data_IF_635564984813
#
_entry.id   IF_635564984813
#
_cell.length_a   1.000
_cell.length_b   1.000
_cell.length_c   1.000
_cell.angle_alpha   90.00
_cell.angle_beta   90.00
_cell.angle_gamma   90.00
#
_symmetry.space_group_name_H-M   'P 1'
#
loop_
_entity.id
_entity.type
_entity.pdbx_description
1 polymer ?
#
# COMPACT_ATOMS: atom_id res chain seq x y z
N UNK A 1 12.23 22.57 27.19
CA UNK A 1 13.32 21.82 27.50
C UNK A 1 13.12 21.03 29.09
N UNK A 2 12.87 21.37 29.82
CA UNK A 2 12.60 20.43 31.20
C UNK A 2 10.96 20.24 31.40
N UNK A 3 9.94 20.20 30.71
CA UNK A 3 8.81 19.46 30.44
C UNK A 3 8.76 18.53 29.31
N UNK A 4 9.09 18.46 28.18
CA UNK A 4 9.93 17.31 27.60
C UNK A 4 10.66 16.12 27.60
N UNK A 5 11.43 16.15 28.80
CA UNK A 5 12.35 15.49 29.31
C UNK A 5 11.76 14.48 30.60
N UNK A 6 10.62 15.23 30.86
CA UNK A 6 9.34 14.53 31.76
C UNK A 6 8.69 14.16 31.43
N UNK A 7 7.64 14.25 30.26
CA UNK A 7 6.87 13.62 29.48
C UNK A 7 7.74 12.35 28.71
N UNK A 8 9.05 12.20 28.24
CA UNK A 8 9.64 11.22 27.74
C UNK A 8 10.42 10.29 28.83
N UNK A 9 10.25 10.43 29.86
CA UNK A 9 10.47 9.92 31.35
C UNK A 9 9.20 9.02 32.06
N UNK A 10 8.06 9.57 31.82
CA UNK A 10 6.74 9.63 31.99
C UNK A 10 6.29 8.07 30.68
N UNK A 11 6.30 8.49 29.71
CA UNK A 11 5.99 7.08 28.56
C UNK A 11 6.99 6.40 28.29
N UNK A 12 7.97 6.71 28.79
CA UNK A 12 9.38 5.35 29.42
C UNK A 12 8.73 4.33 30.56
N UNK A 13 8.05 5.12 31.62
CA UNK A 13 7.11 4.33 33.06
C UNK A 13 5.71 4.02 32.48
N UNK A 14 5.64 4.02 30.97
CA UNK A 14 4.43 3.37 30.74
C UNK A 14 5.02 1.61 29.74
N UNK A 15 6.11 2.04 29.48
CA UNK A 15 6.72 0.76 28.44
C UNK A 15 6.49 1.21 27.11
N UNK A 16 6.79 2.67 27.02
CA UNK A 16 6.74 3.01 25.72
C UNK A 16 8.26 3.56 25.48
N UNK A 17 8.84 2.94 23.78
CA UNK A 17 10.43 3.16 23.32
C UNK A 17 9.91 4.69 22.92
N UNK A 18 10.84 5.83 23.34
CA UNK A 18 10.83 7.31 22.97
C UNK A 18 11.70 7.98 22.56
N UNK A 19 11.99 8.54 21.38
CA UNK A 19 12.94 9.13 21.08
C UNK A 19 13.01 10.44 20.79
N UNK A 20 13.99 11.88 20.75
CA UNK A 20 13.73 12.67 20.77
C UNK A 20 13.70 13.53 19.03
N UNK A 21 12.53 14.43 18.76
CA UNK A 21 12.93 14.59 17.67
C UNK A 21 13.13 16.58 16.81
N UNK A 22 13.59 17.09 15.87
CA UNK A 22 13.14 18.02 15.68
C UNK A 22 12.38 18.68 14.80
N UNK A 23 12.11 20.08 15.08
CA UNK A 23 10.97 20.87 14.53
C UNK A 23 10.41 19.82 12.89
N UNK A 24 10.89 19.44 12.05
CA UNK A 24 11.06 18.27 11.01
C UNK A 24 10.30 17.04 11.42
N UNK A 25 9.94 17.05 12.19
CA UNK A 25 9.54 15.71 12.86
C UNK A 25 10.63 14.28 12.51
N UNK A 26 12.07 14.88 12.54
CA UNK A 26 12.90 13.85 12.29
C UNK A 26 14.20 13.33 14.01
N UNK A 27 13.81 12.42 14.13
CA UNK A 27 14.65 11.66 15.16
C UNK A 27 16.29 12.40 14.90
N UNK A 28 16.36 13.08 16.55
CA UNK A 28 18.19 13.70 16.91
C UNK A 28 18.74 12.99 16.62
N UNK A 29 18.42 11.34 17.12
CA UNK A 29 19.09 10.08 17.58
C UNK A 29 19.12 8.73 16.38
N UNK A 30 20.45 8.31 16.36
CA UNK A 30 19.67 6.86 15.28
C UNK A 30 18.83 5.98 16.28
N UNK A 31 17.34 5.84 15.76
CA UNK A 31 16.38 5.50 16.37
C UNK A 31 15.92 3.49 16.18
N UNK A 32 16.96 3.43 15.11
CA UNK A 32 16.59 2.09 14.74
C UNK A 32 17.10 0.60 15.99
N UNK A 33 18.00 0.86 16.64
CA UNK A 33 18.30 -0.12 17.65
C UNK A 33 17.30 0.20 18.87
N UNK A 34 16.40 1.33 18.83
CA UNK A 34 14.98 1.47 19.76
C UNK A 34 13.99 0.99 19.25
N UNK A 35 13.96 0.41 18.59
CA UNK A 35 13.05 -0.67 17.91
C UNK A 35 12.70 -1.88 18.54
N UNK A 36 13.82 -2.08 19.38
CA UNK A 36 14.27 -3.43 19.88
C UNK A 36 14.40 -3.14 21.72
N UNK A 37 14.75 -2.27 21.71
CA UNK A 37 15.42 -2.27 23.35
C UNK A 37 14.98 -0.45 24.00
N UNK A 38 14.31 -0.53 24.80
CA UNK A 38 13.98 0.94 25.22
C UNK A 38 15.10 1.86 25.65
N UNK A 39 15.50 3.02 25.52
CA UNK A 39 16.20 3.75 25.99
C UNK A 39 16.64 3.90 27.17
N UNK A 40 17.82 3.85 27.69
CA UNK A 40 18.40 3.48 28.96
C UNK A 40 17.96 5.28 30.08
N UNK A 41 17.91 5.25 30.94
CA UNK A 41 17.58 6.27 31.37
C UNK A 41 18.80 7.37 31.64
N UNK A 42 19.77 7.21 31.66
CA UNK A 42 21.39 7.79 31.39
C UNK A 42 20.87 8.45 29.81
N UNK A 43 20.79 7.85 29.16
CA UNK A 43 20.88 8.39 27.38
C UNK A 43 19.70 9.32 27.61
N UNK A 44 18.91 8.61 28.00
CA UNK A 44 17.38 9.45 28.07
C UNK A 44 17.64 10.48 28.19
N UNK A 45 18.55 10.92 29.43
CA UNK A 45 18.49 12.40 30.20
C UNK A 45 19.84 13.65 29.17
N UNK A 46 20.51 12.56 28.60
CA UNK A 46 21.15 12.77 27.90
C UNK A 46 20.85 13.61 26.29
N UNK A 47 20.16 12.88 25.50
CA UNK A 47 20.08 12.88 24.42
C UNK A 47 18.76 14.30 24.39
N UNK A 48 17.65 14.30 25.55
CA UNK A 48 16.81 15.13 25.92
C UNK A 48 17.37 16.26 26.07
N UNK A 49 18.56 16.58 25.84
CA UNK A 49 19.25 17.47 26.50
C UNK A 49 19.49 18.65 25.30
N UNK A 50 19.92 18.31 23.97
CA UNK A 50 20.19 18.53 22.98
C UNK A 50 19.47 19.78 22.34
N UNK A 51 20.19 20.76 22.71
CA UNK A 51 19.44 21.91 21.90
C UNK A 51 18.33 22.37 20.83
N UNK A 52 18.65 21.46 19.88
CA UNK A 52 17.61 20.67 18.54
C UNK A 52 16.40 20.11 18.82
N UNK A 53 15.99 19.50 20.06
CA UNK A 53 14.98 18.81 20.87
C UNK A 53 13.96 19.79 20.74
N UNK A 54 13.03 19.56 20.04
CA UNK A 54 11.66 20.64 19.95
C UNK A 54 10.38 19.75 19.88
N UNK A 55 10.17 17.98 20.25
CA UNK A 55 9.04 17.17 20.70
C UNK A 55 9.87 15.68 20.92
N UNK A 56 8.57 14.65 21.03
CA UNK A 56 8.91 13.70 21.60
C UNK A 56 8.26 12.62 20.01
N UNK A 57 8.84 11.96 19.81
CA UNK A 57 8.55 10.49 19.20
C UNK A 57 8.36 9.07 19.92
N UNK A 58 7.59 8.79 19.59
CA UNK A 58 7.10 6.99 20.24
C UNK A 58 7.39 5.91 19.22
N UNK A 59 8.15 5.25 19.47
CA UNK A 59 8.54 4.08 18.31
C UNK A 59 7.22 3.17 18.51
N UNK A 60 6.74 2.72 17.55
CA UNK A 60 5.57 1.53 17.14
C UNK A 60 6.18 0.08 17.54
N UNK A 61 5.37 -0.73 17.74
CA UNK A 61 5.63 -2.27 17.69
C UNK A 61 6.20 -3.03 18.71
N UNK A 62 6.61 -4.06 18.99
CA UNK A 62 6.85 -5.02 20.28
C UNK A 62 7.22 -4.26 21.14
N UNK A 63 8.47 -3.47 21.02
CA UNK A 63 8.86 -2.45 22.02
C UNK A 63 8.42 -1.33 23.05
N UNK A 64 7.16 -1.05 22.45
CA UNK A 64 6.17 -0.40 22.87
C UNK A 64 5.05 -0.87 23.39
N UNK A 65 5.05 -1.99 23.41
CA UNK A 65 4.09 -2.79 23.99
C UNK A 65 2.85 -3.29 22.99
N UNK A 66 3.55 -4.00 21.68
CA UNK A 66 2.88 -3.74 20.60
C UNK A 66 1.80 -2.56 20.49
N UNK A 67 2.21 -1.60 20.22
CA UNK A 67 1.48 -0.54 19.80
C UNK A 67 1.31 -0.03 18.30
N UNK A 68 0.37 -0.06 18.12
CA UNK A 68 0.36 0.09 16.79
C UNK A 68 -1.02 1.99 16.43
N UNK A 69 -0.95 2.64 15.86
CA UNK A 69 -1.80 3.82 15.74
C UNK A 69 -1.86 3.54 14.10
N UNK A 70 -3.45 4.44 14.07
CA UNK A 70 -4.06 4.75 12.64
C UNK A 70 -3.48 6.71 12.60
N UNK A 71 -2.98 6.34 11.78
CA UNK A 71 -2.35 8.07 11.27
C UNK A 71 -3.27 8.78 10.57
N UNK A 72 -4.30 9.44 10.89
CA UNK A 72 -5.27 10.14 9.84
C UNK A 72 -5.16 11.53 9.44
N UNK A 73 -4.50 11.63 8.35
CA UNK A 73 -4.36 13.07 7.77
C UNK A 73 -4.82 13.57 6.86
N UNK A 74 -5.91 14.36 7.85
CA UNK A 74 -6.89 15.37 7.37
C UNK A 74 -6.79 16.66 6.60
N UNK A 75 -5.52 17.12 6.23
CA UNK A 75 -5.12 17.75 5.50
C UNK A 75 -5.09 17.52 4.33
N UNK A 76 -5.56 16.14 3.97
CA UNK A 76 -5.20 15.48 2.62
C UNK A 76 -7.13 15.06 2.20
N UNK A 77 -7.79 15.27 3.27
CA UNK A 77 -9.32 15.41 3.11
C UNK A 77 -9.83 16.59 2.22
N UNK A 78 -10.48 16.14 1.63
CA UNK A 78 -11.00 17.03 0.64
C UNK A 78 -12.31 17.60 1.00
N UNK A 79 -13.03 16.94 1.98
CA UNK A 79 -14.16 16.71 2.35
C UNK A 79 -14.52 17.61 3.79
N UNK A 80 -13.28 17.96 4.69
CA UNK A 80 -13.33 17.81 5.42
C UNK A 80 -13.69 17.33 6.75
N UNK A 81 -13.90 16.20 6.56
CA UNK A 81 -14.83 15.19 7.27
C UNK A 81 -14.54 13.85 7.89
N UNK A 82 -12.92 13.50 7.63
CA UNK A 82 -11.97 12.51 7.41
C UNK A 82 -12.61 11.91 8.57
N UNK A 83 -11.91 12.58 9.91
CA UNK A 83 -12.33 12.31 11.01
C UNK A 83 -13.03 12.06 11.63
N UNK A 84 -14.68 12.78 11.29
CA UNK A 84 -15.70 12.52 11.83
C UNK A 84 -16.77 11.35 11.54
N UNK A 85 -16.12 11.24 10.06
CA UNK A 85 -16.47 10.32 9.48
C UNK A 85 -16.31 9.03 9.61
N UNK A 86 -14.71 8.83 9.93
CA UNK A 86 -13.84 7.50 10.33
C UNK A 86 -14.10 7.20 11.91
N UNK A 87 -14.63 8.23 12.92
CA UNK A 87 -14.82 7.88 14.55
C UNK A 87 -16.37 7.80 14.29
N UNK A 88 -16.70 7.87 13.50
CA UNK A 88 -18.83 7.65 13.55
C UNK A 88 -18.92 5.95 13.11
N UNK A 89 -17.87 5.53 11.98
CA UNK A 89 -18.33 4.35 11.70
C UNK A 89 -16.94 3.73 12.39
N UNK A 90 -16.15 3.79 13.02
CA UNK A 90 -16.33 3.05 14.01
C UNK A 90 -17.32 2.75 15.55
N UNK A 91 -17.17 4.17 15.83
CA UNK A 91 -18.55 4.26 16.93
C UNK A 91 -20.01 3.61 16.29
N UNK A 92 -20.62 3.27 15.36
CA UNK A 92 -21.68 2.49 14.61
C UNK A 92 -21.25 0.90 14.65
N UNK A 93 -19.81 0.49 14.33
CA UNK A 93 -19.24 -1.04 14.01
C UNK A 93 -19.51 -1.14 15.44
N UNK A 94 -18.86 -0.86 16.60
CA UNK A 94 -18.51 -1.16 18.17
C UNK A 94 -18.01 0.12 19.03
N UNK A 95 -19.20 0.58 19.56
CA UNK A 95 -19.13 1.88 20.24
C UNK A 95 -18.00 1.64 21.38
N UNK A 96 -17.81 0.89 22.11
CA UNK A 96 -17.09 0.20 22.72
C UNK A 96 -15.68 0.79 23.16
N UNK A 97 -15.15 -0.06 21.64
CA UNK A 97 -14.41 0.18 21.01
C UNK A 97 -14.06 2.03 20.36
N UNK A 98 -15.12 2.11 19.97
CA UNK A 98 -14.37 3.89 19.48
C UNK A 98 -14.45 4.61 21.18
N UNK A 99 -15.27 4.63 21.85
CA UNK A 99 -15.24 5.27 23.48
C UNK A 99 -13.69 5.06 24.26
N UNK A 100 -13.12 3.32 24.00
CA UNK A 100 -11.93 3.11 24.75
C UNK A 100 -10.41 4.06 24.14
N UNK A 101 -10.49 4.07 22.67
CA UNK A 101 -9.42 4.79 21.68
C UNK A 101 -9.01 6.05 22.54
N UNK A 102 -7.20 5.69 22.53
CA UNK A 102 -6.99 7.08 22.64
C UNK A 102 -6.59 7.75 21.54
N UNK A 103 -6.85 9.42 21.25
CA UNK A 103 -7.16 10.13 20.25
C UNK A 103 -6.23 11.48 20.59
N UNK A 104 -5.08 11.42 20.02
CA UNK A 104 -4.53 12.96 19.49
C UNK A 104 -4.46 13.24 18.20
N UNK A 105 -4.69 14.77 18.60
CA UNK A 105 -4.94 15.81 17.34
C UNK A 105 -3.49 16.23 17.12
N UNK A 106 -2.98 16.73 15.33
CA UNK A 106 -1.38 16.61 15.28
C UNK A 106 -1.60 17.77 14.65
N UNK A 107 0.01 18.55 14.37
CA UNK A 107 0.16 20.00 14.32
C UNK A 107 -0.31 20.19 13.08
N UNK A 108 -0.84 19.27 11.93
CA UNK A 108 -1.25 19.58 10.65
C UNK A 108 -2.47 19.62 10.63
N UNK A 109 -3.53 19.14 11.30
CA UNK A 109 -5.00 18.87 11.10
C UNK A 109 -5.47 17.54 10.95
N UNK A 110 -4.42 16.73 11.05
CA UNK A 110 -4.48 14.91 11.78
C UNK A 110 -5.03 14.44 12.35
N UNK A 111 -5.00 13.37 13.01
CA UNK A 111 -5.26 12.91 14.26
C UNK A 111 -5.04 11.23 14.44
N UNK A 112 -3.94 10.99 15.56
CA UNK A 112 -3.58 9.56 15.73
C UNK A 112 -4.44 8.65 16.73
N UNK A 113 -4.77 7.72 16.76
CA UNK A 113 -5.64 6.81 17.19
C UNK A 113 -4.80 5.51 17.56
N UNK A 114 -4.01 5.76 19.29
CA UNK A 114 -3.64 4.86 19.42
C UNK A 114 -4.40 3.43 20.55
N UNK A 115 -3.78 2.43 19.75
CA UNK A 115 -4.31 0.94 20.51
C UNK A 115 -2.97 0.25 20.46
N UNK A 116 -3.13 -0.96 21.75
CA UNK A 116 -2.31 -2.10 21.80
C UNK A 116 -3.34 -3.22 20.84
N UNK A 117 -2.01 -3.85 20.02
CA UNK A 117 -3.31 -5.61 20.09
C UNK A 117 -2.06 -6.63 19.91
N UNK A 118 -2.51 -7.74 20.24
CA UNK A 118 -1.41 -8.91 20.19
C UNK A 118 -1.32 -9.29 18.94
N UNK A 119 -1.45 -8.84 17.73
CA UNK A 119 -1.27 -8.86 16.36
C UNK A 119 -1.34 -7.51 15.94
N UNK A 120 -0.44 -7.23 15.23
CA UNK A 120 0.77 -6.41 14.78
C UNK A 120 1.02 -6.34 13.19
N UNK A 121 1.09 -5.29 12.34
CA UNK A 121 1.82 -5.06 11.11
C UNK A 121 3.21 -4.05 11.34
N UNK A 122 3.57 -4.07 9.34
CA UNK A 122 4.42 -2.82 9.28
C UNK A 122 3.55 -1.64 9.25
N UNK A 123 4.45 -0.53 9.13
CA UNK A 123 3.83 0.45 8.40
C UNK A 123 2.51 0.25 6.99
N UNK A 124 1.30 0.62 7.02
CA UNK A 124 0.63 0.31 5.55
C UNK A 124 -0.09 1.26 5.37
N UNK A 125 -0.26 1.65 4.34
CA UNK A 125 -1.74 2.75 3.68
C UNK A 125 -2.58 1.86 3.40
N UNK A 126 -3.65 2.35 4.07
CA UNK A 126 -4.93 2.10 4.29
C UNK A 126 -5.85 2.85 3.10
N UNK A 127 -5.87 4.00 3.05
CA UNK A 127 -6.71 4.74 2.23
C UNK A 127 -5.98 5.79 1.83
N UNK A 128 -6.41 6.35 0.57
CA UNK A 128 -5.28 7.31 -0.41
C UNK A 128 -6.47 7.93 -1.18
N UNK A 129 -6.52 8.89 -2.18
CA UNK A 129 -6.98 9.95 -3.43
C UNK A 129 -5.93 10.39 -4.29
N UNK A 130 -6.47 10.58 -5.05
CA UNK A 130 -5.54 10.99 -6.55
C UNK A 130 -5.09 12.77 -6.26
N UNK A 131 -4.55 13.47 -6.35
CA UNK A 131 -4.55 14.78 -6.15
C UNK A 131 -5.35 15.14 -7.24
N UNK A 132 -5.53 16.62 -6.26
CA UNK A 132 -6.79 17.59 -8.11
C UNK A 132 -5.83 17.78 -8.50
N UNK A 133 -6.50 18.87 -9.13
CA UNK A 133 -5.97 19.75 -10.88
C UNK A 133 -4.94 20.42 -10.27
N UNK A 134 -5.78 20.80 -9.15
CA UNK A 134 -4.82 22.68 -8.36
C UNK A 134 -3.62 22.27 -7.71
N UNK A 135 -3.48 20.86 -6.95
CA UNK A 135 -2.89 20.18 -6.67
C UNK A 135 -1.56 19.85 -7.33
N UNK A 136 -1.86 19.21 -8.20
CA UNK A 136 -1.03 19.14 -9.50
C UNK A 136 -0.41 19.92 -10.58
N UNK A 137 -0.85 21.35 -10.29
CA UNK A 137 -0.45 22.39 -10.65
C UNK A 137 0.94 22.98 -9.67
N UNK A 138 0.70 22.80 -8.61
CA UNK A 138 1.87 23.28 -7.26
C UNK A 138 2.99 22.22 -7.55
N UNK A 139 2.34 20.84 -7.76
CA UNK A 139 3.57 19.68 -7.70
C UNK A 139 3.33 18.70 -8.65
N UNK A 140 3.53 18.86 -9.95
CA UNK A 140 3.21 17.35 -10.77
C UNK A 140 3.54 16.61 -10.48
N UNK A 141 4.83 15.90 -9.76
CA UNK A 141 4.91 14.75 -9.05
C UNK A 141 4.37 14.14 -8.27
N UNK A 142 3.58 14.61 -7.54
CA UNK A 142 2.36 14.19 -5.89
C UNK A 142 1.22 14.14 -7.00
N UNK A 143 0.98 12.65 -7.01
CA UNK A 143 0.05 12.27 -7.94
C UNK A 143 -1.01 11.39 -6.83
N UNK A 144 -0.77 10.98 -5.67
CA UNK A 144 -1.34 10.38 -4.59
C UNK A 144 -1.38 10.82 -2.80
N UNK A 145 -2.54 11.32 -2.15
CA UNK A 145 -2.35 11.46 -0.90
C UNK A 145 -2.95 10.43 -0.35
N UNK A 146 -2.27 10.38 0.92
CA UNK A 146 -2.12 9.29 1.62
C UNK A 146 -3.59 9.79 2.79
N UNK A 147 -4.59 9.19 3.04
CA UNK A 147 -5.40 9.63 4.19
C UNK A 147 -5.30 8.94 5.51
N UNK A 148 -5.48 7.61 5.44
CA UNK A 148 -5.03 6.51 6.55
C UNK A 148 -4.24 5.76 6.56
N UNK A 149 -2.87 5.89 7.49
CA UNK A 149 -2.17 4.73 7.26
C UNK A 149 -2.17 4.53 8.44
N UNK A 150 -1.47 2.85 8.64
CA UNK A 150 -1.06 2.34 9.93
C UNK A 150 0.53 2.96 10.54
N UNK A 151 0.39 3.27 11.90
CA UNK A 151 1.90 2.99 12.21
C UNK A 151 2.68 1.80 13.22
N UNK A 152 3.00 0.89 12.90
CA UNK A 152 3.65 -0.40 13.56
C UNK A 152 4.62 -0.65 13.80
N UNK A 153 5.27 -1.73 13.10
CA UNK A 153 6.38 -2.04 13.13
C UNK A 153 7.19 -1.36 12.06
N UNK A 154 8.99 -0.79 12.65
CA UNK A 154 9.45 0.11 11.90
C UNK A 154 9.13 1.69 11.63
N UNK A 155 7.65 1.99 12.62
CA UNK A 155 6.99 3.33 12.28
C UNK A 155 7.21 3.84 14.01
N UNK A 156 7.16 5.46 13.92
CA UNK A 156 7.31 6.23 15.26
C UNK A 156 6.02 7.19 14.69
N UNK A 157 5.75 7.86 15.62
CA UNK A 157 4.68 8.70 15.29
C UNK A 157 4.99 9.68 16.58
N UNK A 158 4.70 11.40 16.46
CA UNK A 158 5.19 12.36 17.40
C UNK A 158 3.37 12.50 18.46
N UNK A 159 3.91 12.61 19.54
CA UNK A 159 3.46 13.12 20.76
C UNK A 159 3.18 14.30 21.37
N UNK A 160 2.12 14.31 22.16
CA UNK A 160 1.90 15.38 23.22
C UNK A 160 3.05 14.79 23.79
N UNK A 161 3.91 16.46 24.45
CA UNK A 161 3.74 17.58 24.64
C UNK A 161 4.67 18.54 23.24
N UNK A 162 4.71 17.69 22.72
CA UNK A 162 5.19 18.10 21.41
C UNK A 162 4.35 19.43 21.12
N UNK A 163 4.85 20.57 20.48
CA UNK A 163 4.04 21.52 20.36
C UNK A 163 3.49 21.31 18.47
N UNK A 164 1.74 21.93 19.04
CA UNK A 164 1.20 21.61 18.20
C UNK A 164 -0.02 19.97 18.44
N UNK A 165 0.70 19.12 19.32
CA UNK A 165 0.20 17.99 19.47
C UNK A 165 -0.97 18.33 20.87
N UNK A 166 -1.84 16.88 21.00
CA UNK A 166 -2.93 17.37 22.16
C UNK A 166 -3.30 15.72 22.32
N UNK A 167 -3.97 15.58 23.62
CA UNK A 167 -4.85 14.27 23.75
C UNK A 167 -6.21 15.11 23.59
N UNK A 168 -7.40 14.18 22.67
CA UNK A 168 -8.74 14.60 22.76
C UNK A 168 -9.39 14.13 23.26
N UNK A 169 -8.90 12.51 23.22
CA UNK A 169 -9.79 11.73 24.59
C UNK A 169 -8.50 10.58 24.95
N UNK A 170 -8.86 10.32 25.83
CA UNK A 170 -7.58 9.59 26.72
C UNK A 170 -6.50 10.11 26.78
N UNK A 171 -5.44 9.36 27.65
CA UNK A 171 -3.80 9.72 27.30
C UNK A 171 -3.17 8.16 26.94
N UNK A 172 -1.96 8.71 26.62
CA UNK A 172 -1.08 7.06 26.97
C UNK A 172 -1.07 5.88 28.54
N UNK A 173 -1.26 6.76 29.48
CA UNK A 173 -0.99 5.98 30.46
C UNK A 173 -2.01 4.61 30.76
N UNK A 174 -2.91 4.44 30.24
CA UNK A 174 -3.85 3.24 29.74
C UNK A 174 -3.89 2.83 28.35
N UNK A 175 -3.58 3.00 27.55
CA UNK A 175 -4.33 2.15 25.92
C UNK A 175 -4.99 1.00 26.27
N UNK A 176 -5.46 0.95 25.34
CA UNK A 176 -6.37 -0.03 25.05
C UNK A 176 -6.11 -1.54 24.39
N UNK A 177 -6.43 -2.54 25.05
CA UNK A 177 -5.67 -3.50 24.21
C UNK A 177 -6.72 -4.29 23.44
N UNK A 178 -7.07 -4.32 22.24
CA UNK A 178 -8.17 -4.40 21.10
C UNK A 178 -7.41 -5.70 21.03
N UNK A 179 -8.84 -6.92 20.78
CA UNK A 179 -8.57 -8.42 20.23
C UNK A 179 -8.34 -8.04 18.82
N UNK A 180 -8.12 -8.88 17.74
CA UNK A 180 -7.80 -8.96 17.05
C UNK A 180 -8.26 -8.63 15.80
N UNK A 181 -9.98 -9.32 16.24
CA UNK A 181 -11.31 -9.19 15.24
C UNK A 181 -11.32 -7.78 15.29
N UNK A 182 -10.97 -7.08 16.18
CA UNK A 182 -11.58 -5.25 17.03
C UNK A 182 -10.91 -4.54 15.88
N UNK A 183 -9.00 -4.94 15.78
CA UNK A 183 -8.45 -4.48 15.18
C UNK A 183 -8.50 -4.69 13.77
N UNK A 184 -8.94 -5.51 13.39
CA UNK A 184 -9.51 -6.08 11.72
C UNK A 184 -10.71 -4.72 11.26
N UNK A 185 -11.34 -5.24 12.06
CA UNK A 185 -12.73 -4.15 11.82
C UNK A 185 -12.09 -2.62 11.72
N UNK A 186 -10.97 -2.28 12.88
CA UNK A 186 -10.37 -0.94 12.44
C UNK A 186 -9.91 -0.45 10.97
N UNK A 187 -9.00 -1.64 10.64
CA UNK A 187 -8.70 -2.35 9.47
C UNK A 187 -9.20 -2.19 8.08
N UNK A 188 -10.61 -2.59 8.25
CA UNK A 188 -11.40 -2.39 7.07
C UNK A 188 -12.35 -1.41 7.56
N UNK A 189 -12.15 -0.86 7.75
CA UNK A 189 -13.10 0.46 7.90
C UNK A 189 -12.11 1.78 7.58
N UNK A 190 -11.15 1.91 7.79
CA UNK A 190 -10.20 2.54 7.30
C UNK A 190 -10.00 2.17 5.65
N UNK A 191 -10.10 0.99 5.48
CA UNK A 191 -9.71 1.02 4.06
C UNK A 191 -11.29 1.07 3.29
N UNK A 192 -12.21 1.10 4.02
CA UNK A 192 -13.15 2.19 2.85
C UNK A 192 -13.68 3.39 2.53
N UNK A 193 -12.81 3.94 3.58
CA UNK A 193 -12.54 5.24 2.69
C UNK A 193 -11.45 5.18 1.64
N UNK A 194 -10.38 4.60 0.99
CA UNK A 194 -9.94 4.71 -0.25
C UNK A 194 -10.56 4.98 -1.15
N UNK A 195 -10.35 6.34 -1.91
CA UNK A 195 -11.18 6.82 -2.58
C UNK A 195 -9.82 6.84 -4.32
N UNK A 196 -8.66 6.46 -4.15
CA UNK A 196 -7.87 6.23 -5.32
C UNK A 196 -8.51 4.35 -5.59
N UNK A 197 -8.77 4.61 -6.94
CA UNK A 197 -8.95 3.66 -7.88
C UNK A 197 -7.88 3.52 -8.73
N UNK A 198 -7.38 2.39 -8.68
CA UNK A 198 -5.70 1.85 -9.09
C UNK A 198 -6.15 1.95 -11.00
N UNK A 199 -5.54 2.71 -11.43
CA UNK A 199 -6.05 2.95 -13.43
C UNK A 199 -5.73 1.19 -13.53
N UNK A 200 -6.93 1.11 -14.35
CA UNK A 200 -7.20 -0.37 -14.53
C UNK A 200 -6.14 -0.50 -15.85
N UNK A 201 -4.90 -1.23 -16.08
CA UNK A 201 -4.37 -1.25 -17.18
C UNK A 201 -4.77 -0.81 -18.76
N UNK A 202 -4.32 -0.25 -19.19
CA UNK A 202 -4.77 0.16 -20.41
C UNK A 202 -4.24 -0.95 -21.65
N UNK A 203 -5.26 -1.89 -22.05
CA UNK A 203 -4.99 -2.82 -22.94
C UNK A 203 -4.43 -2.23 -24.10
N UNK A 204 -3.33 -2.96 -24.12
CA UNK A 204 -2.62 -2.86 -25.16
C UNK A 204 -2.89 -3.59 -26.75
N UNK A 205 -3.72 -3.21 -27.24
CA UNK A 205 -4.06 -3.81 -28.50
C UNK A 205 -4.04 -3.30 -29.79
N UNK A 206 -3.24 -2.76 -31.02
CA UNK A 206 -3.36 -2.31 -32.39
C UNK A 206 -4.57 -2.38 -32.68
N UNK A 207 -5.78 -1.84 -33.17
CA UNK A 207 -6.99 -1.63 -33.94
C UNK A 207 -6.86 -2.99 -34.82
N UNK A 208 -7.31 -3.90 -34.34
CA UNK A 208 -7.27 -5.00 -35.46
C UNK A 208 -8.69 -5.37 -35.32
N UNK A 209 -9.86 -5.68 -35.99
CA UNK A 209 -11.15 -6.00 -36.49
C UNK A 209 -11.42 -6.74 -35.33
N UNK A 210 -11.99 -6.18 -33.99
CA UNK A 210 -12.49 -6.97 -32.84
C UNK A 210 -14.00 -8.01 -33.59
N UNK A 211 -14.16 -7.76 -34.71
CA UNK A 211 -15.47 -8.84 -34.88
C UNK A 211 -15.10 -10.31 -35.88
N UNK A 212 -13.87 -10.39 -35.96
CA UNK A 212 -13.40 -11.86 -36.76
C UNK A 212 -12.97 -12.56 -35.64
N UNK A 213 -14.00 -13.38 -35.28
CA UNK A 213 -13.58 -14.45 -34.31
C UNK A 213 -12.61 -15.75 -35.34
N UNK A 214 -12.90 -15.67 -36.69
CA UNK A 214 -11.92 -16.64 -37.29
C UNK A 214 -10.51 -16.13 -37.38
N UNK A 215 -10.30 -14.46 -37.12
CA UNK A 215 -8.95 -14.28 -37.12
C UNK A 215 -7.97 -15.17 -35.83
N UNK A 216 -6.68 -15.89 -36.19
CA UNK A 216 -5.55 -16.09 -35.82
C UNK A 216 -5.56 -15.20 -34.32
N UNK A 217 -5.34 -14.09 -34.18
CA UNK A 217 -5.15 -13.40 -33.14
C UNK A 217 -6.20 -13.82 -31.94
N UNK A 218 -7.53 -13.78 -32.87
CA UNK A 218 -8.11 -14.01 -32.11
C UNK A 218 -9.39 -15.08 -31.24
N UNK A 219 -8.54 -16.04 -32.19
CA UNK A 219 -8.40 -17.93 -32.01
C UNK A 219 -7.80 -18.28 -30.78
N UNK A 220 -6.25 -17.52 -30.54
CA UNK A 220 -5.35 -17.42 -29.82
C UNK A 220 -6.19 -17.15 -28.55
N UNK A 221 -6.30 -15.82 -28.11
CA UNK A 221 -7.39 -15.29 -27.75
C UNK A 221 -8.12 -15.89 -26.59
N UNK A 222 -8.79 -16.59 -27.49
CA UNK A 222 -10.13 -17.78 -26.91
C UNK A 222 -9.42 -19.24 -26.74
N UNK A 223 -8.69 -19.41 -26.99
CA UNK A 223 -8.15 -21.00 -26.54
C UNK A 223 -6.42 -21.28 -26.53
N UNK A 224 -5.50 -20.26 -27.19
CA UNK A 224 -4.41 -20.45 -26.65
C UNK A 224 -3.70 -20.42 -25.29
N UNK A 225 -2.32 -21.30 -25.15
CA UNK A 225 -2.08 -21.60 -23.63
C UNK A 225 -1.32 -20.36 -23.44
N UNK A 226 -1.77 -19.48 -22.97
CA UNK A 226 -0.56 -18.45 -22.19
C UNK A 226 0.15 -18.67 -21.53
N UNK A 227 -0.57 -19.48 -20.41
CA UNK A 227 0.23 -20.02 -19.33
C UNK A 227 1.68 -20.90 -20.05
N UNK A 228 1.32 -21.91 -20.49
CA UNK A 228 2.36 -22.50 -21.61
C UNK A 228 3.42 -22.01 -21.97
N UNK A 229 3.07 -21.14 -22.67
CA UNK A 229 3.29 -20.02 -23.89
C UNK A 229 4.64 -19.05 -22.51
N UNK A 230 3.89 -18.87 -21.69
CA UNK A 230 4.63 -17.74 -20.26
C UNK A 230 5.99 -18.98 -19.41
N UNK A 231 5.51 -19.78 -19.34
CA UNK A 231 6.64 -20.86 -19.13
C UNK A 231 7.55 -21.47 -19.97
N UNK A 232 7.47 -21.50 -20.99
CA UNK A 232 8.30 -21.40 -21.67
C UNK A 232 9.51 -20.74 -22.42
N UNK A 233 9.05 -19.58 -21.89
CA UNK A 233 9.77 -18.05 -21.95
C UNK A 233 10.30 -17.87 -20.36
N UNK A 234 10.34 -18.97 -19.79
CA UNK A 234 11.41 -18.73 -18.28
C UNK A 234 10.07 -18.24 -17.43
N UNK A 235 9.00 -17.45 -17.28
CA UNK A 235 8.38 -17.46 -16.46
C UNK A 235 7.99 -18.33 -15.50
N UNK A 236 7.96 -18.57 -14.46
CA UNK A 236 7.76 -19.70 -13.35
C UNK A 236 6.26 -19.12 -12.59
N UNK A 237 5.67 -20.02 -13.05
CA UNK A 237 4.07 -20.31 -12.13
C UNK A 237 4.23 -20.40 -10.45
N UNK A 238 4.19 -19.59 -9.73
CA UNK A 238 4.41 -19.11 -8.61
C UNK A 238 3.12 -19.68 -7.66
N UNK A 239 2.45 -19.45 -8.07
CA UNK A 239 0.46 -19.74 -7.05
C UNK A 239 -0.50 -19.42 -7.86
N UNK A 240 -1.69 -19.95 -7.71
CA UNK A 240 -3.21 -20.23 -8.55
C UNK A 240 -3.72 -19.62 -7.46
N UNK A 241 -5.23 -18.88 -7.31
CA UNK A 241 -5.84 -18.40 -6.15
C UNK A 241 -7.35 -18.68 -6.60
N UNK A 242 -7.88 -19.12 -7.71
CA UNK A 242 -8.94 -20.15 -7.93
C UNK A 242 -9.21 -18.55 -9.13
N UNK A 243 -8.20 -17.56 -9.33
CA UNK A 243 -8.99 -16.58 -10.05
C UNK A 243 -7.61 -16.19 -11.15
N UNK A 244 -6.82 -15.79 -10.85
CA UNK A 244 -5.50 -15.68 -11.27
C UNK A 244 -4.33 -16.34 -10.55
N UNK A 245 -3.50 -16.89 -11.59
CA UNK A 245 -2.19 -17.50 -11.97
C UNK A 245 -0.93 -16.22 -11.71
N UNK A 246 0.21 -16.78 -10.36
CA UNK A 246 0.72 -15.74 -10.41
C UNK A 246 2.33 -15.85 -10.90
N UNK A 247 2.92 -14.77 -11.38
CA UNK A 247 4.68 -15.49 -11.97
C UNK A 247 5.32 -15.13 -11.83
N UNK A 248 6.66 -15.49 -11.93
CA UNK A 248 7.81 -14.83 -11.22
C UNK A 248 8.71 -14.71 -12.91
N UNK A 249 8.61 -13.29 -12.99
CA UNK A 249 9.62 -13.52 -14.17
C UNK A 249 10.78 -13.91 -14.15
N UNK A 250 11.48 -14.31 -15.74
CA UNK A 250 12.35 -14.70 -15.90
C UNK A 250 14.01 -13.98 -15.66
N UNK A 251 15.07 -14.44 -15.12
CA UNK A 251 15.86 -13.84 -14.26
C UNK A 251 16.25 -13.44 -12.79
N UNK A 252 17.42 -12.76 -12.43
CA UNK A 252 17.31 -12.32 -11.03
C UNK A 252 16.20 -11.39 -10.37
N UNK A 253 15.54 -11.67 -9.48
CA UNK A 253 14.81 -11.00 -8.83
C UNK A 253 14.75 -11.40 -7.11
N UNK A 254 14.50 -10.68 -6.23
CA UNK A 254 14.41 -11.01 -5.04
C UNK A 254 12.74 -10.81 -4.42
N UNK A 255 11.94 -10.48 -5.66
CA UNK A 255 10.46 -10.16 -5.63
C UNK A 255 9.44 -11.93 -5.42
N UNK A 256 9.02 -12.73 -5.14
CA UNK A 256 8.04 -13.39 -5.24
C UNK A 256 7.38 -13.32 -6.39
N UNK A 257 6.70 -12.63 -6.83
CA UNK A 257 5.99 -12.59 -8.05
C UNK A 257 6.10 -11.25 -8.70
N UNK A 258 6.13 -10.91 -9.74
CA UNK A 258 6.61 -9.83 -11.03
C UNK A 258 5.84 -9.70 -12.03
N UNK A 259 4.31 -10.12 -12.02
CA UNK A 259 2.96 -10.24 -12.91
C UNK A 259 1.61 -11.61 -12.34
N UNK A 260 0.84 -11.32 -13.15
CA UNK A 260 -0.10 -12.31 -12.76
C UNK A 260 -1.05 -12.12 -13.96
N UNK A 261 -1.44 -13.61 -14.67
CA UNK A 261 -3.03 -13.65 -15.31
C UNK A 261 -4.35 -13.86 -14.88
N UNK A 262 -4.96 -13.22 -15.20
CA UNK A 262 -6.34 -13.00 -14.84
C UNK A 262 -7.35 -13.94 -15.53
N UNK A 263 -7.52 -15.49 -15.22
CA UNK A 263 -8.61 -16.26 -15.60
C UNK A 263 -9.68 -15.40 -16.47
N UNK A 264 -10.75 -15.25 -15.84
CA UNK A 264 -11.98 -14.61 -16.15
C UNK A 264 -11.85 -12.90 -17.13
N UNK A 265 -10.92 -12.19 -17.19
CA UNK A 265 -10.39 -11.35 -17.79
C UNK A 265 -9.85 -11.78 -19.19
N UNK A 266 -9.20 -12.90 -18.86
CA UNK A 266 -8.38 -13.12 -19.84
C UNK A 266 -7.03 -12.54 -20.05
N UNK A 267 -6.38 -11.79 -19.30
CA UNK A 267 -5.49 -10.32 -19.57
C UNK A 267 -4.25 -11.35 -18.53
N UNK A 268 -3.47 -10.86 -18.76
CA UNK A 268 -1.58 -10.89 -18.44
C UNK A 268 -1.26 -9.09 -17.63
N UNK A 269 -0.80 -9.14 -16.36
CA UNK A 269 -0.62 -8.36 -16.53
C UNK A 269 0.82 -8.02 -15.38
N UNK A 270 1.84 -7.48 -15.56
CA UNK A 270 3.14 -7.29 -14.90
C UNK A 270 3.27 -5.95 -14.33
N UNK A 271 3.68 -6.46 -13.46
CA UNK A 271 4.41 -4.99 -12.36
C UNK A 271 5.86 -4.90 -11.93
N UNK A 272 6.88 -5.66 -12.66
CA UNK A 272 8.22 -5.40 -12.62
C UNK A 272 8.62 -4.38 -13.75
N UNK A 273 9.72 -3.75 -13.49
CA UNK A 273 10.26 -2.91 -14.79
C UNK A 273 11.54 -3.28 -15.99
N UNK A 274 11.81 -4.93 -15.28
CA UNK A 274 12.80 -5.72 -16.20
C UNK A 274 12.34 -6.83 -16.84
N UNK A 275 11.23 -6.78 -17.97
CA UNK A 275 10.52 -7.45 -19.04
C UNK A 275 10.37 -6.26 -19.93
N UNK A 276 9.64 -7.18 -21.39
CA UNK A 276 9.71 -6.44 -22.89
C UNK A 276 7.91 -6.41 -22.53
N UNK A 277 7.55 -6.41 -21.09
CA UNK A 277 6.15 -5.71 -21.12
C UNK A 277 6.18 -4.42 -20.02
N UNK A 278 5.33 -3.19 -20.90
CA UNK A 278 5.27 -2.62 -19.72
C UNK A 278 4.23 -2.82 -18.35
N UNK A 279 4.46 -1.52 -17.60
CA UNK A 279 3.49 -1.71 -16.24
C UNK A 279 2.64 -1.08 -16.15
N UNK A 280 1.76 -1.62 -15.75
CA UNK A 280 0.33 -1.15 -15.36
C UNK A 280 -0.28 -1.31 -17.48
N UNK A 281 -0.01 -2.39 -17.73
CA UNK A 281 -0.60 -2.57 -19.48
C UNK A 281 -1.33 -4.22 -19.03
N UNK A 282 -2.37 -4.50 -19.38
CA UNK A 282 -3.16 -5.46 -19.41
C UNK A 282 -2.52 -6.09 -20.96
N UNK A 283 -2.47 -7.45 -21.46
CA UNK A 283 -2.05 -7.96 -22.59
C UNK A 283 -2.92 -9.07 -22.45
N UNK A 284 -3.55 -9.33 -23.60
CA UNK A 284 -4.30 -11.00 -24.10
C UNK A 284 -3.36 -11.75 -24.52
N UNK A 285 -3.74 -12.91 -24.68
CA UNK A 285 -3.12 -13.98 -24.73
C UNK A 285 -2.03 -13.55 -26.22
N UNK A 286 -2.93 -13.26 -27.44
CA UNK A 286 -2.39 -12.59 -28.56
C UNK A 286 -1.50 -11.89 -28.20
N UNK A 287 -1.00 -10.60 -28.10
CA UNK A 287 -0.34 -9.79 -27.31
C UNK A 287 1.12 -10.26 -26.70
N UNK A 288 0.43 -11.01 -25.72
CA UNK A 288 1.91 -12.12 -24.97
C UNK A 288 2.80 -13.04 -26.11
N UNK A 289 1.69 -13.86 -26.68
CA UNK A 289 2.26 -14.02 -27.89
C UNK A 289 2.95 -13.03 -28.93
N UNK A 290 2.69 -12.16 -29.28
CA UNK A 290 3.23 -11.26 -30.11
C UNK A 290 4.60 -10.75 -29.31
N UNK A 291 4.70 -10.39 -28.23
CA UNK A 291 6.00 -10.01 -27.65
C UNK A 291 6.67 -10.87 -27.05
N UNK A 292 6.35 -12.41 -26.99
CA UNK A 292 7.39 -13.12 -26.83
C UNK A 292 7.84 -14.07 -27.82
N UNK A 293 7.49 -13.77 -28.99
CA UNK A 293 7.77 -14.99 -30.07
C UNK A 293 7.75 -14.10 -31.75
N UNK A 294 7.35 -12.42 -31.38
CA UNK A 294 7.46 -11.90 -32.66
C UNK A 294 8.25 -10.71 -32.50
N UNK A 295 8.49 -9.94 -31.10
CA UNK A 295 8.98 -9.09 -31.16
C UNK A 295 7.85 -7.55 -31.15
N UNK A 296 6.95 -7.79 -30.75
CA UNK A 296 5.49 -7.00 -31.00
C UNK A 296 5.20 -6.88 -32.37
N UNK A 297 5.88 -7.77 -33.52
CA UNK A 297 5.47 -7.36 -34.70
C UNK A 297 3.54 -8.25 -35.02
N UNK A 298 2.79 -7.70 -34.69
CA UNK A 298 1.36 -8.38 -34.85
C UNK A 298 0.49 -9.18 -36.13
N UNK A 299 1.61 -8.78 -36.85
CA UNK A 299 1.27 -9.65 -38.23
C UNK A 299 1.84 -10.96 -38.63
N UNK A 300 3.38 -10.89 -38.20
CA UNK A 300 4.00 -11.79 -37.77
C UNK A 300 3.30 -12.82 -36.96
N UNK A 301 2.66 -12.41 -35.56
CA UNK A 301 2.12 -13.34 -34.86
C UNK A 301 0.76 -13.68 -35.11
N UNK A 302 0.14 -13.53 -36.09
CA UNK A 302 -0.96 -13.50 -36.79
C UNK A 302 -0.55 -14.82 -37.93
N UNK A 303 0.53 -14.41 -38.81
CA UNK A 303 1.02 -16.13 -39.77
C UNK A 303 1.56 -17.01 -38.96
N UNK A 304 2.45 -16.99 -37.77
CA UNK A 304 2.27 -18.09 -37.30
C UNK A 304 1.13 -18.63 -36.42
N UNK A 305 0.41 -17.93 -35.78
CA UNK A 305 -0.73 -18.77 -35.10
C UNK A 305 -1.38 -19.42 -35.98
N UNK A 306 -1.52 -18.98 -37.22
CA UNK A 306 -2.32 -19.40 -38.17
C UNK A 306 -1.21 -20.71 -38.93
N UNK A 307 -0.27 -20.53 -38.58
CA UNK A 307 0.75 -22.07 -39.32
C UNK A 307 0.40 -22.88 -38.28
N UNK A 308 0.43 -22.79 -37.27
CA UNK A 308 0.00 -23.60 -35.65
C UNK A 308 -1.11 -23.60 -35.42
N UNK A 309 -2.29 -23.59 -36.37
CA UNK A 309 -3.69 -23.61 -36.36
C UNK A 309 -4.77 -22.89 -35.91
N UNK A 310 -4.36 -21.74 -35.61
CA UNK A 310 -4.99 -20.69 -35.08
C UNK A 310 -5.93 -20.01 -36.04
N UNK A 311 -7.22 -20.17 -36.43
CA UNK A 311 -8.17 -19.54 -37.06
C UNK A 311 -7.73 -19.82 -38.22
N UNK A 312 -8.51 -18.55 -39.38
CA UNK A 312 -8.22 -19.39 -40.79
C UNK A 312 -7.82 -17.99 -41.65
N UNK A 313 -7.39 -18.28 -42.86
CA UNK A 313 -6.64 -17.43 -43.72
C UNK A 313 -7.80 -15.86 -43.91
N UNK A 314 -7.34 -14.95 -44.22
CA UNK A 314 -8.60 -13.73 -44.45
C UNK A 314 -9.21 -14.14 -45.79
N UNK A 315 -8.67 -14.42 -46.86
CA UNK A 315 -8.99 -14.37 -48.09
C UNK A 315 -10.76 -15.82 -47.86
N UNK A 316 -10.13 -16.82 -46.43
CA UNK A 316 -11.73 -17.95 -46.70
C UNK A 316 -12.70 -17.03 -45.50
N UNK A 317 -11.97 -16.08 -45.12
CA UNK A 317 -12.98 -15.55 -43.73
C UNK A 317 -14.37 -14.93 -44.37
N UNK A 318 -14.68 -14.79 -45.26
CA UNK A 318 -15.85 -14.42 -46.27
C UNK A 318 -16.44 -14.44 -47.44
N UNK A 319 -16.61 -16.18 -47.41
CA UNK A 319 -16.95 -17.04 -48.18
C UNK A 319 -17.84 -17.85 -47.32
N UNK A 320 -18.56 -17.73 -46.31
CA UNK A 320 -18.98 -18.44 -45.74
C UNK A 320 -20.64 -17.46 -45.79
#
# INVERSE_FOLDING_TARGET
MNSLIKAAQLYKSFGLSVVPVNFQKKSLINWEPYQHEIISDKELRKVFRYSSVEGIAIICGEVSGNLEVIDVDSKHDLTTHLFDDFYSAIQRSNADVASSLCIGATRNKGYHFYYKCPVIENNRVLARRSTTKEELLINPNDKIRVLLETRGRGGYVIVYPTPGYQFIQHDLGHLPVLQPDQRLMLMDIAKSFNLYERPRPTIAIPSIHYYDNESPLNDYDARGDVIGLLEYHGWKLVRYDGVKSYFRRPGITDHDTSGDFHHGLNLFGVFTTSTEFERKVGYRPCAVYAFLECNKDFRLAAKRLLAEGYGVPYNKRHRA
#
